data_IF_849005037450
#
_entry.id   IF_849005037450
#
_cell.length_a   1.000
_cell.length_b   1.000
_cell.length_c   1.000
_cell.angle_alpha   90.00
_cell.angle_beta   90.00
_cell.angle_gamma   90.00
#
_symmetry.space_group_name_H-M   'P 1'
#
loop_
_entity.id
_entity.type
_entity.pdbx_description
1 polymer ?
#
# COMPACT_ATOMS: atom_id res chain seq x y z
N UNK A 1 4.47 2.93 47.43
CA UNK A 1 3.30 2.55 46.67
C UNK A 1 3.56 2.92 45.27
N UNK A 2 3.61 1.98 44.60
CA UNK A 2 4.16 2.53 42.92
C UNK A 2 3.24 1.88 42.18
N UNK A 3 2.53 2.49 41.78
CA UNK A 3 1.64 1.98 40.39
C UNK A 3 2.63 1.50 39.12
N UNK A 4 2.35 0.33 39.06
CA UNK A 4 3.31 -0.31 37.58
C UNK A 4 2.08 -0.82 36.62
N UNK A 5 1.12 0.49 35.99
CA UNK A 5 0.37 0.44 34.87
C UNK A 5 0.74 0.98 34.14
N UNK A 6 1.61 0.97 33.26
CA UNK A 6 2.02 1.49 32.04
C UNK A 6 3.03 0.78 30.78
N UNK A 7 2.78 -0.52 30.57
CA UNK A 7 3.20 -0.59 29.36
C UNK A 7 1.96 -1.54 28.13
N UNK A 8 0.37 -0.91 28.56
CA UNK A 8 -0.52 -1.33 27.89
C UNK A 8 -0.77 -0.55 26.38
N UNK A 9 -0.15 0.89 26.86
CA UNK A 9 -0.56 1.91 25.76
C UNK A 9 0.70 1.86 24.32
N UNK A 10 1.23 1.25 24.62
CA UNK A 10 2.16 1.29 23.25
C UNK A 10 2.04 0.41 22.42
N UNK A 11 1.15 -1.40 22.59
CA UNK A 11 1.03 -2.43 21.77
C UNK A 11 -0.32 -1.93 20.98
N UNK A 12 -1.04 -0.67 21.22
CA UNK A 12 -2.13 -0.19 20.29
C UNK A 12 -1.89 0.72 18.92
N UNK A 13 -0.65 1.30 19.19
CA UNK A 13 0.14 2.25 17.76
C UNK A 13 0.46 1.56 16.97
N UNK A 14 0.52 -0.06 16.91
CA UNK A 14 1.38 -0.61 15.73
C UNK A 14 0.77 -1.16 15.12
N UNK A 15 -1.00 -1.12 15.21
CA UNK A 15 -1.68 -1.84 14.49
C UNK A 15 -2.54 -0.89 13.45
N UNK A 16 -2.29 0.54 13.26
CA UNK A 16 -2.83 1.22 12.45
C UNK A 16 -2.16 1.85 11.39
N UNK A 17 -0.63 0.81 10.99
CA UNK A 17 -0.35 0.56 9.89
C UNK A 17 -0.56 -0.11 8.89
N UNK A 18 -1.38 -0.87 8.90
CA UNK A 18 -2.30 -1.70 7.98
C UNK A 18 -2.94 -1.16 6.75
N UNK A 19 -1.69 -0.41 5.80
CA UNK A 19 -1.85 0.29 4.69
C UNK A 19 -3.04 -0.30 3.84
N UNK A 20 -4.53 0.03 3.44
CA UNK A 20 -5.20 -0.67 2.53
C UNK A 20 -5.02 -1.46 1.90
N UNK A 21 -4.73 -2.63 1.69
CA UNK A 21 -4.19 -3.72 0.89
C UNK A 21 -4.96 -3.63 -0.09
N UNK A 22 -5.01 -3.38 -1.69
CA UNK A 22 -6.03 -4.32 -2.48
C UNK A 22 -6.34 -5.70 -2.53
N UNK A 23 -7.51 -6.21 -2.41
CA UNK A 23 -7.51 -7.28 -1.84
C UNK A 23 -7.32 -8.35 -2.76
N UNK A 24 -5.89 -8.52 -3.02
CA UNK A 24 -5.08 -9.95 -3.52
C UNK A 24 -4.89 -10.95 -3.26
N UNK A 25 -5.76 -12.18 -3.95
CA UNK A 25 -5.42 -13.72 -3.64
C UNK A 25 -4.67 -14.22 -4.26
N UNK A 26 -3.71 -15.23 -4.15
CA UNK A 26 -2.92 -15.98 -4.64
C UNK A 26 -3.27 -17.53 -3.56
N UNK A 27 -3.86 -18.82 -4.70
CA UNK A 27 -3.98 -19.92 -4.16
C UNK A 27 -3.24 -21.28 -3.74
N UNK A 28 -1.92 -20.39 -4.57
CA UNK A 28 -0.79 -21.51 -4.28
C UNK A 28 0.25 -21.34 -2.72
N UNK A 29 -0.20 -19.67 -2.10
CA UNK A 29 0.50 -19.27 -1.72
C UNK A 29 -0.15 -18.76 -0.02
N UNK A 30 0.24 -19.02 1.13
CA UNK A 30 -0.13 -18.46 2.26
C UNK A 30 -0.52 -17.13 2.54
N UNK A 31 -1.44 -16.37 3.07
CA UNK A 31 -1.88 -15.05 3.26
C UNK A 31 -0.77 -14.26 3.93
N UNK A 32 -0.08 -14.77 4.72
CA UNK A 32 0.97 -14.07 5.29
C UNK A 32 2.05 -13.72 4.10
N UNK A 33 2.13 -14.48 3.37
CA UNK A 33 3.20 -13.79 1.98
C UNK A 33 2.21 -12.54 0.88
N UNK A 34 0.85 -12.71 1.18
CA UNK A 34 0.58 -11.70 0.10
C UNK A 34 0.65 -10.73 0.53
N UNK A 35 0.56 -9.98 1.58
CA UNK A 35 1.35 -8.74 2.14
C UNK A 35 2.48 -8.21 1.91
N UNK A 36 3.59 -9.09 2.18
CA UNK A 36 4.84 -8.89 1.73
C UNK A 36 5.30 -8.65 0.12
N UNK A 37 4.21 -9.32 -0.54
CA UNK A 37 4.74 -9.22 -2.48
C UNK A 37 4.35 -8.11 -2.59
N UNK A 38 2.91 -7.23 -2.16
CA UNK A 38 2.32 -6.32 -2.33
C UNK A 38 2.92 -5.88 -1.98
N UNK A 39 4.09 -5.37 -1.49
CA UNK A 39 5.12 -4.28 -0.75
C UNK A 39 5.95 -3.84 -1.04
N UNK A 40 6.49 -5.38 -1.95
CA UNK A 40 7.55 -5.14 -2.42
C UNK A 40 7.14 -4.61 -3.84
N UNK A 41 6.23 -5.58 -4.27
CA UNK A 41 5.21 -4.59 -5.99
C UNK A 41 5.44 -3.22 -5.84
N UNK A 42 4.62 -2.65 -4.33
CA UNK A 42 4.34 -1.18 -4.29
C UNK A 42 6.02 -0.57 -4.05
N UNK A 43 6.98 -0.70 -3.30
CA UNK A 43 8.31 -0.12 -3.22
C UNK A 43 8.51 -0.55 -4.70
N UNK A 44 8.76 -1.45 -5.86
CA UNK A 44 9.09 -1.35 -7.19
C UNK A 44 8.54 -0.51 -7.89
N UNK A 45 6.72 -0.66 -7.82
CA UNK A 45 6.20 0.56 -8.61
C UNK A 45 6.85 2.01 -8.34
N UNK A 46 6.82 2.64 -7.04
CA UNK A 46 7.20 3.90 -6.38
C UNK A 46 8.47 3.89 -7.38
N UNK A 47 9.61 3.02 -6.79
CA UNK A 47 11.37 3.60 -7.90
C UNK A 47 10.88 3.82 -9.14
N UNK A 48 10.04 3.24 -9.91
CA UNK A 48 9.82 2.77 -11.02
C UNK A 48 9.34 4.70 -11.64
N UNK A 49 8.35 4.97 -10.94
CA UNK A 49 7.89 5.87 -11.04
C UNK A 49 8.76 7.48 -10.90
N UNK A 50 9.79 7.19 -9.98
CA UNK A 50 10.60 8.08 -9.99
C UNK A 50 10.99 8.85 -8.92
N UNK A 51 9.75 8.43 -7.73
CA UNK A 51 9.49 9.24 -6.60
C UNK A 51 8.86 10.60 -6.65
N UNK A 52 7.60 10.66 -6.30
CA UNK A 52 6.93 11.95 -6.72
C UNK A 52 8.10 12.99 -5.50
N UNK A 53 8.88 14.02 -6.16
CA UNK A 53 9.54 14.78 -5.32
C UNK A 53 8.56 15.74 -5.39
N UNK A 54 7.89 16.05 -4.60
CA UNK A 54 6.98 17.03 -4.55
C UNK A 54 7.31 18.07 -4.52
N UNK A 55 7.15 18.73 -5.39
CA UNK A 55 8.03 20.54 -5.37
C UNK A 55 7.58 21.50 -4.27
N UNK A 56 8.35 21.64 -3.13
CA UNK A 56 7.95 22.95 -2.67
C UNK A 56 7.03 24.02 -2.34
N UNK A 57 6.68 24.40 -4.11
CA UNK A 57 5.67 24.77 -4.84
C UNK A 57 4.39 24.54 -4.83
N UNK A 58 3.13 24.21 -3.54
CA UNK A 58 1.79 23.70 -3.79
C UNK A 58 1.35 24.42 -5.11
N UNK A 59 1.17 23.88 -6.18
CA UNK A 59 0.25 24.17 -7.30
C UNK A 59 -1.03 23.49 -7.44
N UNK A 60 -2.32 24.17 -7.47
CA UNK A 60 -3.50 23.43 -7.82
C UNK A 60 -3.29 22.30 -9.14
N UNK A 61 -2.45 22.01 -9.71
CA UNK A 61 -1.74 21.18 -10.88
C UNK A 61 -0.84 19.94 -10.18
N UNK A 62 -0.20 20.13 -9.23
CA UNK A 62 0.19 19.46 -8.65
C UNK A 62 -0.59 18.20 -7.76
N UNK A 63 -2.17 18.38 -7.61
CA UNK A 63 -2.66 18.12 -6.84
C UNK A 63 -3.88 17.04 -8.05
N UNK A 64 -3.35 17.46 -9.36
CA UNK A 64 -4.01 16.52 -10.46
C UNK A 64 -3.15 15.54 -10.90
N UNK A 65 -1.72 16.00 -11.07
CA UNK A 65 -0.28 15.10 -10.88
C UNK A 65 0.11 14.00 -10.19
N UNK A 66 0.04 14.27 -8.56
CA UNK A 66 -0.59 13.58 -7.74
C UNK A 66 -0.84 12.53 -8.09
N UNK A 67 -2.40 12.63 -8.68
CA UNK A 67 -3.39 11.66 -8.32
C UNK A 67 -2.88 10.93 -10.26
N UNK A 68 -2.48 11.62 -11.26
CA UNK A 68 -1.71 10.93 -12.26
C UNK A 68 -0.89 10.26 -11.58
N UNK A 69 0.12 10.09 -11.13
CA UNK A 69 1.51 9.22 -10.70
C UNK A 69 0.74 8.29 -9.81
N UNK A 70 -0.14 8.26 -8.76
CA UNK A 70 -0.80 7.65 -8.20
C UNK A 70 -1.44 6.41 -8.51
N UNK A 71 -2.06 6.77 -10.23
CA UNK A 71 -3.00 5.89 -11.25
C UNK A 71 -1.82 4.86 -11.90
N UNK A 72 -1.01 5.45 -12.11
CA UNK A 72 0.26 5.24 -12.79
C UNK A 72 0.96 3.73 -11.37
N UNK A 73 1.21 4.22 -10.50
CA UNK A 73 1.58 3.47 -9.52
C UNK A 73 1.15 2.27 -9.42
N UNK A 74 -0.01 2.84 -9.16
CA UNK A 74 -1.28 1.74 -8.81
C UNK A 74 -1.57 0.49 -9.64
N UNK A 75 -1.09 0.87 -11.13
CA UNK A 75 -1.42 0.05 -12.23
C UNK A 75 -0.15 -0.98 -12.59
N UNK A 76 1.09 -0.29 -12.32
CA UNK A 76 2.13 -1.02 -12.23
C UNK A 76 2.30 -2.22 -10.82
N UNK A 77 1.89 -1.69 -9.78
CA UNK A 77 1.49 -2.75 -8.78
C UNK A 77 0.48 -3.90 -8.91
N UNK A 78 -0.40 -3.33 -9.62
CA UNK A 78 -1.33 -4.57 -10.09
C UNK A 78 -0.74 -5.20 -11.49
N UNK A 79 0.28 -4.88 -11.85
CA UNK A 79 0.97 -5.44 -13.23
C UNK A 79 1.94 -6.57 -12.09
N UNK A 80 2.66 -6.18 -11.38
CA UNK A 80 3.45 -6.77 -10.63
C UNK A 80 3.09 -8.05 -9.80
N UNK A 81 1.65 -8.12 -9.30
CA UNK A 81 0.43 -8.86 -8.53
C UNK A 81 0.29 -10.10 -9.53
N UNK A 82 0.06 -9.45 -11.01
CA UNK A 82 -0.42 -10.49 -11.85
C UNK A 82 0.99 -11.45 -12.63
N UNK A 83 1.90 -10.91 -12.56
CA UNK A 83 3.09 -11.21 -13.03
C UNK A 83 3.61 -12.42 -11.60
N UNK A 84 3.35 -12.08 -10.23
CA UNK A 84 3.12 -13.34 -9.65
C UNK A 84 2.51 -14.35 -9.23
N UNK A 85 1.06 -14.49 -10.00
CA UNK A 85 -0.25 -15.64 -9.89
C UNK A 85 -0.81 -15.04 -8.98
N UNK A 86 -0.84 -13.51 -8.81
CA UNK A 86 -1.91 -12.81 -7.85
C UNK A 86 -3.46 -12.56 -8.73
N UNK A 87 -4.78 -12.59 -7.96
CA UNK A 87 -5.48 -12.35 -8.69
C UNK A 87 -6.44 -10.82 -7.94
N UNK A 88 -6.90 -10.15 -8.18
CA UNK A 88 -7.49 -9.07 -7.73
C UNK A 88 -9.05 -9.96 -6.72
N UNK A 89 -8.93 -9.91 -5.42
CA UNK A 89 -10.42 -10.53 -5.17
C UNK A 89 -11.10 -8.93 -5.58
N UNK A 90 -12.24 -9.48 -6.19
CA UNK A 90 -13.01 -8.46 -6.35
C UNK A 90 -13.29 -7.64 -5.27
N UNK A 91 -13.06 -6.39 -5.88
CA UNK A 91 -13.85 -5.35 -4.79
C UNK A 91 -15.04 -5.71 -5.02
N UNK A 92 -16.26 -5.61 -4.15
CA UNK A 92 -17.38 -5.54 -4.10
C UNK A 92 -17.75 -4.35 -4.65
N UNK A 93 -18.55 -3.54 -6.26
CA UNK A 93 -18.47 -2.74 -6.72
C UNK A 93 -18.50 -1.30 -5.56
N UNK A 94 -17.72 -0.52 -6.24
CA UNK A 94 -18.45 0.65 -7.32
C UNK A 94 -19.37 1.23 -6.79
N UNK A 95 -19.42 2.32 -6.15
CA UNK A 95 -19.77 3.68 -6.04
C UNK A 95 -19.23 4.38 -5.59
#
# INVERSE_FOLDING_TARGET
MKPILLPLSLVLLLAACSAAQPPWKNTDLPKEQWARDWSACKRFAERRAGGYDGGEGGSPLDAYDRIQIKRRVDAEVASCMIDRGYVPEKKAGGQ
#
